data_IF_411680646887
#
_entry.id   IF_411680646887
#
_cell.length_a   1.000
_cell.length_b   1.000
_cell.length_c   1.000
_cell.angle_alpha   90.00
_cell.angle_beta   90.00
_cell.angle_gamma   90.00
#
_symmetry.space_group_name_H-M   'P 1'
#
loop_
_entity.id
_entity.type
_entity.pdbx_description
1 polymer ?
#
# COMPACT_ATOMS: atom_id res chain seq x y z
N UNK A 1 12.63 29.06 6.22
CA UNK A 1 12.21 28.59 5.85
C UNK A 1 11.77 27.61 6.28
N UNK A 2 11.31 26.99 7.44
CA UNK A 2 10.93 26.40 8.89
C UNK A 2 9.35 26.35 8.64
N UNK A 3 8.59 27.61 8.60
CA UNK A 3 7.51 27.90 8.60
C UNK A 3 6.58 27.28 7.93
N UNK A 4 7.27 27.30 6.57
CA UNK A 4 6.14 27.05 5.68
C UNK A 4 5.54 25.32 5.23
N UNK A 5 6.88 24.77 5.84
CA UNK A 5 6.67 23.23 5.88
C UNK A 5 5.51 22.62 6.36
N UNK A 6 5.68 23.21 8.06
CA UNK A 6 4.69 23.11 9.06
C UNK A 6 3.06 23.25 8.40
N UNK A 7 2.34 24.71 7.62
CA UNK A 7 1.42 24.96 7.48
C UNK A 7 1.00 24.10 6.16
N UNK A 8 1.65 23.63 5.06
CA UNK A 8 1.75 23.16 4.27
C UNK A 8 1.69 21.02 4.65
N UNK A 9 1.95 20.75 5.72
CA UNK A 9 1.88 19.66 5.97
C UNK A 9 0.28 19.35 7.14
N UNK A 10 0.07 20.46 7.84
CA UNK A 10 -1.33 20.89 8.34
C UNK A 10 -2.39 20.75 7.37
N UNK A 11 -1.96 21.76 6.71
CA UNK A 11 -3.36 21.76 5.47
C UNK A 11 -3.20 20.47 4.41
N UNK A 12 -2.27 19.63 4.34
CA UNK A 12 -2.86 18.52 3.63
C UNK A 12 -3.32 17.54 4.55
N UNK A 13 -2.71 17.27 5.66
CA UNK A 13 -3.37 16.15 7.00
C UNK A 13 -5.01 16.92 7.04
N UNK A 14 -5.80 18.42 7.03
CA UNK A 14 -6.64 18.79 6.86
C UNK A 14 -7.61 18.43 5.83
N UNK A 15 -6.64 18.15 4.41
CA UNK A 15 -7.29 17.69 3.34
C UNK A 15 -7.54 16.40 3.34
N UNK A 16 -6.89 15.47 4.34
CA UNK A 16 -6.78 13.93 3.34
C UNK A 16 -8.11 13.93 5.36
N UNK A 17 -7.87 14.49 6.13
CA UNK A 17 -8.98 14.08 7.01
C UNK A 17 -10.86 14.48 6.29
N UNK A 18 -10.91 15.29 5.76
CA UNK A 18 -11.91 16.25 4.84
C UNK A 18 -12.08 15.15 3.56
N UNK A 19 -11.07 14.93 2.44
CA UNK A 19 -11.90 14.09 1.79
C UNK A 19 -11.52 12.82 1.61
N UNK A 20 -10.54 11.79 2.59
CA UNK A 20 -10.82 10.54 3.35
C UNK A 20 -12.08 10.49 3.91
N UNK A 21 -12.36 11.50 5.27
CA UNK A 21 -13.49 11.26 5.86
C UNK A 21 -14.87 11.75 5.34
N UNK A 22 -15.25 11.98 4.02
CA UNK A 22 -16.87 12.25 3.67
C UNK A 22 -17.59 11.32 2.70
N UNK A 23 -18.19 10.61 3.83
CA UNK A 23 -18.66 9.18 3.37
C UNK A 23 -20.20 9.90 1.75
N UNK A 24 -19.71 9.07 0.95
CA UNK A 24 -21.04 9.54 0.04
C UNK A 24 -21.81 8.59 0.13
N UNK A 25 -23.10 8.88 0.15
CA UNK A 25 -24.51 7.93 0.61
C UNK A 25 -23.96 6.08 0.10
N UNK A 26 -24.16 5.16 0.74
CA UNK A 26 -24.02 4.38 0.47
C UNK A 26 -22.66 3.42 1.17
N UNK A 27 -21.25 4.49 1.38
CA UNK A 27 -20.21 3.67 1.77
C UNK A 27 -19.72 3.41 2.98
N UNK A 28 -20.17 2.27 3.34
CA UNK A 28 -19.24 1.99 4.79
C UNK A 28 -17.87 2.06 4.50
N UNK A 29 -17.52 2.55 5.63
CA UNK A 29 -15.86 2.68 6.16
C UNK A 29 -16.18 1.65 7.09
N UNK A 30 -15.79 0.00 6.48
CA UNK A 30 -15.31 -0.86 6.86
C UNK A 30 -14.57 -1.15 7.86
N UNK A 31 -14.28 -0.58 8.97
CA UNK A 31 -13.10 -1.01 9.86
C UNK A 31 -13.10 -2.72 10.17
N UNK A 32 -12.53 -3.09 9.04
CA UNK A 32 -12.59 -4.82 9.22
C UNK A 32 -11.52 -5.25 10.63
N UNK A 33 -11.19 -4.77 11.78
CA UNK A 33 -9.72 -4.82 12.24
C UNK A 33 -9.22 -3.12 13.09
N UNK A 34 -10.16 -2.40 13.88
CA UNK A 34 -9.57 -1.37 14.47
C UNK A 34 -8.16 -1.60 14.93
N UNK A 35 -8.18 -3.23 16.12
CA UNK A 35 -6.85 -3.50 16.44
C UNK A 35 -5.45 -3.59 15.39
N UNK A 36 -5.74 -3.96 13.99
CA UNK A 36 -4.96 -4.71 13.21
C UNK A 36 -4.23 -3.26 12.12
N UNK A 37 -4.95 -2.35 12.54
CA UNK A 37 -3.95 -1.37 11.62
C UNK A 37 -4.88 -1.53 9.98
N UNK A 38 -5.62 -2.58 9.90
CA UNK A 38 -6.52 -2.77 8.41
C UNK A 38 -7.50 -1.59 8.18
N UNK A 39 -7.46 -0.77 7.40
CA UNK A 39 -8.37 -0.11 6.62
C UNK A 39 -8.85 -0.19 5.31
N UNK A 40 -10.62 -0.19 4.99
CA UNK A 40 -10.78 -0.51 3.75
C UNK A 40 -11.63 1.17 3.61
N UNK A 41 -11.28 1.83 2.41
CA UNK A 41 -11.55 3.23 2.03
C UNK A 41 -11.74 3.53 0.68
N UNK A 42 -12.69 4.29 0.42
CA UNK A 42 -12.52 5.28 -1.28
C UNK A 42 -12.20 6.27 -0.93
N UNK A 43 -10.71 6.77 -1.32
CA UNK A 43 -10.81 8.19 -1.37
C UNK A 43 -11.17 9.00 -2.64
N UNK A 44 -11.13 10.18 -2.32
CA UNK A 44 -11.69 11.44 -3.26
C UNK A 44 -10.46 12.46 -3.37
N UNK A 45 -8.90 12.24 -3.14
CA UNK A 45 -8.02 13.28 -3.07
C UNK A 45 -7.76 12.78 -4.72
N UNK A 46 -7.08 13.69 -5.94
CA UNK A 46 -6.59 13.33 -7.22
C UNK A 46 -5.13 14.16 -7.24
N UNK A 47 -4.92 13.72 -8.23
CA UNK A 47 -3.32 14.10 -8.53
C UNK A 47 -2.98 15.67 -8.40
N UNK A 48 -4.35 16.57 -9.05
CA UNK A 48 -4.48 17.73 -9.16
C UNK A 48 -4.34 18.42 -7.87
N UNK A 49 -4.77 17.53 -6.56
CA UNK A 49 -4.49 18.18 -5.42
C UNK A 49 -3.28 17.86 -4.46
N UNK A 50 -2.48 17.72 -5.43
CA UNK A 50 -0.78 17.04 -4.75
C UNK A 50 0.38 17.88 -5.83
N UNK A 51 0.85 18.59 -4.70
CA UNK A 51 1.95 19.65 -5.94
C UNK A 51 3.40 18.18 -5.65
N UNK A 52 3.93 19.04 -7.10
CA UNK A 52 5.28 18.24 -7.28
C UNK A 52 4.95 16.56 -7.73
N UNK A 53 6.00 15.69 -7.37
CA UNK A 53 6.02 14.28 -7.68
C UNK A 53 5.84 13.74 -9.27
N UNK A 54 5.85 14.77 -9.93
CA UNK A 54 5.25 14.19 -11.32
C UNK A 54 6.18 13.38 -12.06
N UNK A 55 7.53 12.39 -12.12
CA UNK A 55 7.71 11.55 -11.88
C UNK A 55 6.67 10.32 -11.29
N UNK A 56 6.95 10.26 -10.09
CA UNK A 56 6.17 9.47 -9.81
C UNK A 56 4.43 9.21 -10.02
N UNK A 57 3.94 10.23 -10.44
CA UNK A 57 2.82 10.41 -10.69
C UNK A 57 2.59 10.06 -12.12
N UNK A 58 3.46 10.15 -13.31
CA UNK A 58 3.37 9.25 -14.09
C UNK A 58 3.24 8.00 -13.99
N UNK A 59 4.38 7.55 -13.33
CA UNK A 59 4.64 5.84 -13.26
C UNK A 59 3.30 5.07 -12.67
N UNK A 60 2.44 6.09 -11.66
CA UNK A 60 1.12 5.90 -11.29
C UNK A 60 0.27 6.01 -12.14
N UNK A 61 0.24 6.65 -13.00
CA UNK A 61 -0.58 6.45 -14.07
C UNK A 61 -0.91 5.20 -14.69
N UNK A 62 -0.09 4.16 -15.08
CA UNK A 62 0.28 2.97 -15.21
C UNK A 62 -0.54 2.32 -14.79
N UNK A 63 -0.26 2.59 -14.03
CA UNK A 63 -0.97 1.68 -12.17
C UNK A 63 -2.75 2.08 -12.32
N UNK A 64 -3.06 3.34 -12.37
CA UNK A 64 -4.58 3.89 -13.01
C UNK A 64 -4.96 3.20 -14.09
N UNK A 65 -4.27 3.03 -14.93
CA UNK A 65 -4.67 2.60 -16.60
C UNK A 65 -4.74 0.78 -16.35
N UNK A 66 -4.06 0.18 -15.77
CA UNK A 66 -4.56 -1.25 -15.51
C UNK A 66 -5.22 -1.51 -14.40
N UNK A 67 -5.61 -0.90 -13.34
CA UNK A 67 -6.48 -0.93 -12.68
C UNK A 67 -7.88 -0.81 -13.67
N UNK A 68 -8.29 0.48 -14.64
CA UNK A 68 -9.49 0.82 -14.73
C UNK A 68 -9.60 -0.07 -15.99
N UNK A 69 -9.12 -0.50 -16.95
CA UNK A 69 -8.87 -1.11 -17.82
C UNK A 69 -7.75 -2.41 -17.80
N UNK A 70 -8.77 -3.49 -16.98
CA UNK A 70 -7.39 -4.84 -17.02
C UNK A 70 -7.45 -5.40 -18.46
N UNK A 71 -8.49 -5.40 -19.35
CA UNK A 71 -8.82 -6.16 -20.49
C UNK A 71 -7.75 -5.71 -20.93
N UNK A 72 -7.27 -4.67 -21.58
CA UNK A 72 -6.30 -3.71 -22.25
C UNK A 72 -4.72 -4.53 -21.96
N UNK A 73 -4.87 -5.58 -21.42
CA UNK A 73 -3.48 -5.78 -20.85
C UNK A 73 -3.81 -7.79 -20.60
N UNK A 74 -4.66 -8.21 -21.05
CA UNK A 74 -5.19 -9.53 -21.11
C UNK A 74 -4.49 -9.74 -22.22
N UNK A 75 -5.05 -9.48 -23.49
CA UNK A 75 -4.97 -9.52 -24.86
C UNK A 75 -3.38 -9.54 -25.64
N UNK A 76 -2.57 -8.49 -24.87
CA UNK A 76 -1.37 -8.15 -25.66
C UNK A 76 -0.53 -9.32 -25.40
N UNK A 77 0.59 -9.80 -26.30
CA UNK A 77 2.15 -10.59 -26.07
C UNK A 77 3.00 -10.25 -25.34
N UNK A 78 2.22 -9.41 -24.43
CA UNK A 78 3.13 -8.56 -23.09
C UNK A 78 2.69 -9.30 -21.68
N UNK A 79 1.66 -10.70 -21.89
CA UNK A 79 1.64 -11.87 -21.25
C UNK A 79 3.01 -12.88 -20.99
N UNK A 80 3.85 -12.80 -21.39
CA UNK A 80 4.95 -13.17 -20.92
C UNK A 80 5.22 -12.97 -18.97
N UNK A 81 5.08 -13.80 -18.22
CA UNK A 81 5.73 -13.64 -16.98
C UNK A 81 6.78 -12.82 -16.17
N UNK A 82 7.19 -12.10 -17.08
CA UNK A 82 8.23 -10.92 -17.06
C UNK A 82 7.34 -9.57 -16.88
N UNK A 83 6.76 -9.32 -17.27
CA UNK A 83 5.99 -7.84 -17.06
C UNK A 83 4.34 -7.33 -16.38
N UNK A 84 4.09 -8.67 -15.23
CA UNK A 84 3.24 -8.09 -14.49
C UNK A 84 3.25 -7.71 -13.43
N UNK A 85 2.78 -6.31 -13.49
CA UNK A 85 3.03 -4.95 -12.43
C UNK A 85 1.99 -5.79 -11.12
N UNK A 86 2.41 -6.44 -10.32
CA UNK A 86 2.14 -7.06 -9.09
C UNK A 86 2.40 -5.85 -8.04
N UNK A 87 3.15 -4.65 -7.92
CA UNK A 87 3.38 -3.92 -7.08
C UNK A 87 4.32 -2.67 -7.64
N UNK A 88 4.43 -1.42 -6.89
CA UNK A 88 5.47 -0.38 -7.03
C UNK A 88 5.46 0.17 -5.73
N UNK A 89 6.65 -0.08 -5.38
CA UNK A 89 7.50 0.99 -4.12
C UNK A 89 7.96 2.10 -4.32
N UNK A 90 7.37 2.88 -3.46
CA UNK A 90 7.25 4.62 -3.11
C UNK A 90 8.54 4.67 -2.62
N UNK A 91 9.73 4.96 -3.20
CA UNK A 91 10.92 5.42 -2.11
C UNK A 91 11.26 6.87 -1.55
N UNK A 92 11.99 7.02 0.12
CA UNK A 92 12.50 8.19 0.11
C UNK A 92 12.13 8.40 1.65
N UNK A 93 12.32 9.93 2.47
CA UNK A 93 11.49 9.48 3.81
C UNK A 93 9.88 9.98 4.08
N UNK A 94 9.62 9.65 5.13
CA UNK A 94 8.35 9.16 5.07
C UNK A 94 7.81 10.42 5.32
N UNK A 95 6.46 10.93 4.63
CA UNK A 95 5.99 11.74 4.55
C UNK A 95 4.46 11.44 3.75
N UNK A 96 3.95 12.65 4.47
CA UNK A 96 2.21 12.44 4.06
C UNK A 96 2.08 12.79 2.96
N UNK A 97 3.07 13.70 1.05
CA UNK A 97 2.90 13.23 0.09
C UNK A 97 2.59 11.75 -0.43
N UNK A 98 3.39 11.28 0.20
CA UNK A 98 3.53 9.64 -0.62
C UNK A 98 1.88 9.08 -0.09
N UNK A 99 1.54 8.87 0.83
CA UNK A 99 0.49 8.59 1.31
C UNK A 99 -0.74 9.37 0.48
N UNK A 100 -1.03 10.65 -0.07
CA UNK A 100 -1.77 10.91 -0.51
C UNK A 100 -1.39 10.42 -1.96
N UNK A 101 -0.21 10.53 -2.64
CA UNK A 101 0.05 10.03 -3.98
C UNK A 101 -0.91 8.50 -4.41
N UNK A 102 -0.98 7.96 -3.07
CA UNK A 102 -1.53 6.48 -3.15
C UNK A 102 -3.00 6.23 -3.07
N UNK A 103 -3.77 7.59 -2.20
CA UNK A 103 -4.87 7.54 -1.80
C UNK A 103 -5.95 8.49 -3.56
N UNK A 104 -4.71 9.46 -3.94
CA UNK A 104 -5.21 10.11 -5.33
C UNK A 104 -5.31 9.07 -6.59
N UNK A 105 -3.90 7.65 -6.24
CA UNK A 105 -3.78 6.77 -7.28
C UNK A 105 -5.51 5.81 -7.30
N UNK A 106 -5.87 5.33 -6.28
CA UNK A 106 -7.05 4.61 -6.04
C UNK A 106 -8.37 5.41 -6.53
N UNK A 107 -8.26 6.73 -6.03
CA UNK A 107 -9.30 7.56 -6.43
C UNK A 107 -9.69 8.03 -8.01
N UNK A 108 -8.30 7.97 -8.34
CA UNK A 108 -8.38 8.16 -10.09
C UNK A 108 -8.19 6.67 -10.82
N UNK A 109 -8.21 5.57 -10.42
CA UNK A 109 -8.86 4.33 -10.87
C UNK A 109 -10.26 4.20 -10.38
N UNK A 110 -11.20 4.43 -9.63
CA UNK A 110 -12.37 4.76 -9.15
C UNK A 110 -12.46 2.90 -8.84
N UNK A 111 -11.06 2.86 -7.48
CA UNK A 111 -10.79 1.11 -7.18
C UNK A 111 -10.86 1.80 -5.43
N UNK A 112 -10.97 0.38 -4.68
CA UNK A 112 -11.08 0.38 -3.07
C UNK A 112 -9.74 0.32 -2.93
N UNK A 113 -9.73 1.29 -1.99
CA UNK A 113 -8.15 1.36 -1.23
C UNK A 113 -8.32 0.41 0.20
N UNK A 114 -7.36 -0.51 -0.26
CA UNK A 114 -7.50 -1.27 1.56
C UNK A 114 -5.69 -1.18 1.64
N UNK A 115 -5.58 -0.86 2.96
CA UNK A 115 -4.18 -0.38 3.92
C UNK A 115 -3.95 -0.95 5.01
N UNK A 116 -2.97 -1.53 5.15
CA UNK A 116 -2.43 -2.13 6.42
C UNK A 116 -0.96 -0.83 6.66
N UNK A 117 -1.16 -0.44 7.49
CA UNK A 117 -0.38 0.44 8.64
C UNK A 117 0.69 -0.35 9.01
N UNK A 118 2.01 -0.52 8.97
CA UNK A 118 2.81 -1.71 9.56
C UNK A 118 3.50 -1.36 10.81
N UNK A 119 3.53 -0.16 10.95
CA UNK A 119 3.68 0.98 12.38
C UNK A 119 2.77 0.71 13.14
N UNK A 120 1.53 0.31 12.52
CA UNK A 120 0.73 0.87 13.71
C UNK A 120 0.59 -0.91 13.90
N UNK A 121 0.50 -2.25 12.76
CA UNK A 121 0.64 -3.07 13.69
C UNK A 121 1.65 -3.48 14.34
N UNK A 122 3.29 -3.53 13.96
CA UNK A 122 4.11 -3.70 15.11
C UNK A 122 4.06 -2.77 16.00
N UNK A 123 3.26 -1.38 16.68
CA UNK A 123 3.21 -1.10 18.00
C UNK A 123 1.88 -1.86 18.48
N UNK A 124 1.09 -2.27 18.03
CA UNK A 124 0.22 -3.19 18.46
C UNK A 124 0.61 -4.91 19.11
N UNK A 125 1.55 -5.18 18.50
CA UNK A 125 2.57 -6.13 18.82
C UNK A 125 3.34 -5.95 19.91
N UNK A 126 4.41 -4.78 19.94
CA UNK A 126 5.22 -4.18 20.89
C UNK A 126 4.73 -4.57 22.71
N UNK A 127 5.07 -5.50 23.31
CA UNK A 127 5.56 -6.24 24.26
C UNK A 127 4.56 -7.79 24.58
N UNK A 128 4.10 -7.87 23.25
CA UNK A 128 3.56 -9.55 23.39
C UNK A 128 4.86 -10.58 23.46
N UNK A 129 4.44 -11.40 23.40
CA UNK A 129 5.29 -12.70 23.21
C UNK A 129 6.04 -12.87 21.52
N UNK A 130 7.11 -13.24 21.32
CA UNK A 130 7.39 -13.61 20.29
C UNK A 130 6.78 -14.42 19.41
N UNK A 131 6.17 -15.11 20.05
CA UNK A 131 4.96 -16.11 19.41
C UNK A 131 3.81 -15.67 18.68
N UNK A 132 3.20 -14.89 19.43
CA UNK A 132 2.40 -13.54 19.39
C UNK A 132 2.46 -12.89 17.95
N UNK A 133 4.05 -12.06 18.01
CA UNK A 133 4.14 -10.81 17.30
C UNK A 133 4.25 -11.91 15.98
N UNK A 134 5.02 -13.10 15.63
CA UNK A 134 5.23 -13.68 14.62
C UNK A 134 3.75 -14.32 14.01
N UNK A 135 2.55 -14.77 15.19
CA UNK A 135 1.45 -15.20 14.28
C UNK A 135 0.65 -14.37 14.24
N UNK A 136 0.64 -12.89 14.75
CA UNK A 136 -0.44 -12.33 15.13
C UNK A 136 -0.22 -10.86 13.60
N UNK A 137 1.41 -10.87 13.50
CA UNK A 137 1.35 -10.14 12.48
C UNK A 137 1.32 -10.83 10.80
N UNK A 138 1.45 -12.15 11.16
CA UNK A 138 1.04 -13.11 10.01
C UNK A 138 -0.32 -12.95 9.81
N UNK A 139 -0.94 -12.98 10.50
CA UNK A 139 -2.84 -13.08 10.42
C UNK A 139 -3.08 -11.71 10.07
N UNK A 140 -2.16 -10.28 10.23
CA UNK A 140 -2.76 -9.23 9.35
C UNK A 140 -2.58 -9.28 8.20
N UNK A 141 -1.10 -9.58 7.81
CA UNK A 141 -0.66 -9.94 6.52
C UNK A 141 -2.19 -10.77 5.60
N UNK A 142 -2.04 -11.80 6.12
CA UNK A 142 -3.04 -12.75 5.63
C UNK A 142 -4.28 -11.95 5.10
N UNK A 143 -4.93 -11.49 6.01
CA UNK A 143 -5.98 -10.97 6.27
C UNK A 143 -6.09 -9.55 5.55
N UNK A 144 -4.90 -8.43 5.59
CA UNK A 144 -5.36 -7.43 4.58
C UNK A 144 -5.42 -7.77 3.29
N UNK A 145 -4.29 -8.56 2.46
CA UNK A 145 -4.41 -9.75 1.39
C UNK A 145 -6.01 -10.41 0.83
N UNK A 146 -6.30 -10.90 1.87
CA UNK A 146 -7.63 -11.40 1.70
C UNK A 146 -8.53 -10.40 1.30
N UNK A 147 -8.77 -9.45 2.43
CA UNK A 147 -10.09 -8.23 1.80
C UNK A 147 -9.54 -7.51 1.00
N UNK A 148 -8.30 -7.58 0.11
CA UNK A 148 -7.88 -7.02 -1.35
C UNK A 148 -8.54 -7.86 -1.98
N UNK A 149 -7.95 -8.63 -2.10
CA UNK A 149 -8.76 -10.23 -3.12
C UNK A 149 -10.18 -10.27 -3.45
N UNK A 150 -11.15 -9.88 -1.65
CA UNK A 150 -12.09 -9.86 -1.85
C UNK A 150 -13.14 -8.55 -2.67
N UNK A 151 -12.11 -7.49 -2.90
CA UNK A 151 -12.88 -6.25 -4.03
C UNK A 151 -12.30 -6.07 -4.84
N UNK A 152 -11.31 -6.58 -5.87
CA UNK A 152 -10.80 -6.68 -6.53
C UNK A 152 -11.61 -6.12 -7.94
N UNK A 153 -11.48 -5.25 -8.91
CA UNK A 153 -10.37 -4.49 -8.88
C UNK A 153 -9.77 -3.71 -7.82
N UNK A 154 -8.67 -4.09 -7.17
CA UNK A 154 -8.59 -3.14 -5.60
C UNK A 154 -7.33 -2.82 -5.89
N UNK A 155 -6.89 -1.63 -4.89
CA UNK A 155 -5.27 -1.17 -4.99
C UNK A 155 -4.87 -1.79 -3.53
N UNK A 156 -4.27 -2.10 -2.90
CA UNK A 156 -4.03 -2.90 -1.41
C UNK A 156 -2.14 -1.87 -1.03
N UNK A 157 -2.30 -1.34 0.06
CA UNK A 157 -1.66 0.02 0.51
C UNK A 157 -0.66 -0.65 1.24
N UNK A 158 0.53 -0.81 1.75
CA UNK A 158 1.65 -1.46 2.66
C UNK A 158 2.39 -0.16 2.88
N UNK A 159 2.13 0.40 4.30
CA UNK A 159 2.55 1.68 4.45
C UNK A 159 3.06 1.41 5.74
N UNK A 160 4.62 1.93 5.42
CA UNK A 160 6.16 2.24 6.03
C UNK A 160 6.73 0.35 6.17
N UNK A 161 6.97 0.26 5.42
CA UNK A 161 7.81 -1.05 5.86
C UNK A 161 9.29 -1.61 6.32
N UNK A 162 9.53 -0.38 6.46
CA UNK A 162 10.45 -0.20 7.27
C UNK A 162 10.34 0.09 8.68
N UNK A 163 9.26 -0.22 9.12
CA UNK A 163 8.28 -0.04 10.84
C UNK A 163 8.53 -1.62 11.14
N UNK A 164 8.70 -2.67 9.87
CA UNK A 164 9.32 -3.88 11.03
C UNK A 164 10.57 -4.47 11.34
N UNK A 165 11.83 -3.22 10.84
CA UNK A 165 12.75 -3.36 11.48
C UNK A 165 13.11 -2.32 12.93
N UNK A 166 11.74 -2.19 13.39
CA UNK A 166 11.60 -1.74 15.29
C UNK A 166 11.44 -3.46 15.79
N UNK A 167 11.27 -4.06 14.90
CA UNK A 167 11.18 -5.27 15.93
C UNK A 167 12.73 -5.87 15.80
N UNK A 168 12.97 -6.02 16.80
CA UNK A 168 14.54 -5.96 17.40
C UNK A 168 15.55 -7.35 17.04
N UNK A 169 14.35 -8.42 16.96
CA UNK A 169 14.95 -9.78 16.86
C UNK A 169 14.61 -10.63 15.55
N UNK A 170 15.25 -11.05 14.52
CA UNK A 170 15.34 -11.13 13.22
C UNK A 170 14.81 -12.33 13.52
N UNK A 171 14.05 -13.33 14.24
CA UNK A 171 13.09 -14.57 14.21
C UNK A 171 11.63 -13.91 14.43
N UNK A 172 11.75 -12.47 14.73
CA UNK A 172 10.25 -12.08 14.44
C UNK A 172 10.24 -11.48 12.87
N UNK A 173 11.22 -10.50 12.59
CA UNK A 173 11.11 -9.95 11.62
C UNK A 173 10.92 -10.62 10.29
N UNK A 174 12.17 -11.32 9.73
CA UNK A 174 11.87 -12.41 8.67
C UNK A 174 10.55 -12.82 8.19
N UNK A 175 9.91 -13.68 9.47
CA UNK A 175 8.50 -14.59 9.06
C UNK A 175 7.44 -13.40 9.01
N UNK A 176 7.46 -12.31 9.12
CA UNK A 176 6.43 -11.54 8.64
C UNK A 176 6.85 -11.21 7.09
N UNK A 177 7.96 -10.45 6.94
CA UNK A 177 9.10 -10.15 5.33
C UNK A 177 8.35 -11.04 4.73
N UNK A 178 8.51 -12.16 4.81
CA UNK A 178 8.15 -14.16 3.83
C UNK A 178 7.09 -13.96 3.96
N UNK A 179 5.95 -13.51 4.47
CA UNK A 179 5.00 -13.70 4.48
C UNK A 179 4.22 -12.79 3.48
N UNK A 180 4.86 -11.45 3.19
CA UNK A 180 3.99 -10.48 2.39
C UNK A 180 4.66 -11.03 1.31
N UNK A 181 5.62 -11.67 1.37
CA UNK A 181 6.48 -12.42 -0.38
C UNK A 181 5.66 -13.55 -0.72
N UNK A 182 5.32 -14.70 0.31
CA UNK A 182 4.05 -15.72 0.10
C UNK A 182 2.88 -14.87 -0.74
N UNK A 183 2.30 -13.81 0.27
CA UNK A 183 1.04 -13.24 -0.59
C UNK A 183 1.14 -12.49 -1.76
N UNK A 184 2.16 -11.82 -1.98
CA UNK A 184 2.33 -11.25 -3.07
C UNK A 184 2.68 -12.29 -4.59
N UNK A 185 3.88 -13.65 -4.60
CA UNK A 185 3.43 -14.81 -5.08
C UNK A 185 1.98 -15.34 -5.28
N UNK A 186 0.82 -15.38 -4.41
CA UNK A 186 -0.35 -15.57 -4.71
C UNK A 186 -1.18 -14.95 -5.66
N UNK A 187 -0.78 -13.34 -5.84
CA UNK A 187 -1.49 -12.81 -6.80
C UNK A 187 -1.76 -12.65 -8.01
N UNK A 188 -3.05 -13.12 -8.53
CA UNK A 188 -3.64 -13.84 -9.82
C UNK A 188 -3.51 -11.85 -10.61
N UNK A 189 -3.50 -11.88 -12.30
CA UNK A 189 -3.42 -11.29 -12.77
C UNK A 189 -4.50 -11.08 -13.31
N UNK A 190 -6.11 -11.69 -12.94
CA UNK A 190 -7.15 -11.13 -12.85
C UNK A 190 -8.42 -12.17 -11.88
N UNK A 191 -9.05 -11.62 -11.31
CA UNK A 191 -8.78 -9.67 -10.81
C UNK A 191 -7.55 -9.11 -10.53
N UNK A 192 -7.63 -8.03 -10.80
CA UNK A 192 -6.34 -7.98 -10.29
C UNK A 192 -6.22 -6.82 -9.38
N UNK A 193 -5.25 -6.88 -8.46
CA UNK A 193 -4.75 -6.57 -7.26
C UNK A 193 -3.30 -5.84 -7.42
N UNK A 194 -3.24 -4.58 -6.67
CA UNK A 194 -2.06 -4.05 -7.16
C UNK A 194 -1.43 -3.21 -5.73
N UNK A 195 -0.46 -3.87 -5.80
CA UNK A 195 0.07 -3.59 -4.42
C UNK A 195 1.60 -2.66 -4.43
N UNK A 196 0.97 -1.28 -3.58
CA UNK A 196 1.77 -0.37 -3.26
C UNK A 196 2.34 0.21 -1.80
N UNK A 197 3.53 -0.05 -1.79
CA UNK A 197 4.32 -0.03 -0.73
C UNK A 197 4.61 1.06 -0.49
N UNK A 198 5.29 2.05 0.41
CA UNK A 198 6.56 2.92 0.99
C UNK A 198 7.36 2.46 2.00
N UNK A 199 8.60 3.06 1.75
CA UNK A 199 10.05 2.63 2.26
C UNK A 199 11.17 3.59 2.21
N UNK A 200 12.02 4.01 3.08
CA UNK A 200 12.56 5.09 3.15
C UNK A 200 13.94 4.43 3.27
N UNK A 201 14.33 3.16 3.22
CA UNK A 201 15.76 2.40 3.15
C UNK A 201 15.45 1.16 2.07
N UNK A 202 16.02 1.47 0.99
CA UNK A 202 16.43 0.82 -0.31
C UNK A 202 16.91 -0.01 -0.04
N UNK A 203 18.10 -0.42 0.63
CA UNK A 203 19.34 -1.45 0.95
C UNK A 203 18.86 -2.59 1.46
N UNK A 204 17.72 -2.11 2.44
CA UNK A 204 17.24 -3.70 3.59
C UNK A 204 15.71 -4.09 2.99
N UNK A 205 15.08 -3.53 1.37
CA UNK A 205 14.22 -4.10 1.35
C UNK A 205 14.49 -4.53 -0.50
N UNK A 206 15.70 -4.84 -0.22
CA UNK A 206 15.94 -5.34 -1.78
C UNK A 206 14.93 -6.63 -2.39
N UNK A 207 14.93 -8.09 -1.46
CA UNK A 207 13.94 -8.64 -1.81
C UNK A 207 12.54 -8.28 -1.97
N UNK A 208 12.09 -7.60 -1.44
CA UNK A 208 10.61 -6.99 -1.57
C UNK A 208 10.75 -6.42 -2.46
N UNK A 209 11.09 -5.26 -2.52
CA UNK A 209 12.13 -4.50 -4.29
C UNK A 209 11.40 -5.56 -5.15
N UNK A 210 12.06 -6.07 -5.39
CA UNK A 210 12.26 -7.42 -6.94
C UNK A 210 11.02 -8.34 -6.42
N UNK A 211 10.32 -8.80 -5.35
CA UNK A 211 9.48 -9.27 -5.36
C UNK A 211 7.90 -8.13 -5.67
N UNK A 212 7.93 -6.94 -5.53
CA UNK A 212 6.68 -6.05 -6.18
C UNK A 212 6.69 -5.91 -7.62
N UNK A 213 7.98 -5.66 -8.14
CA UNK A 213 8.07 -4.56 -8.99
C UNK A 213 8.46 -6.11 -10.34
N UNK A 214 8.07 -7.06 -9.75
CA UNK A 214 8.21 -8.76 -11.03
C UNK A 214 9.42 -8.52 -11.42
N UNK A 215 10.76 -7.81 -11.24
CA UNK A 215 12.01 -7.48 -12.18
C UNK A 215 13.02 -8.83 -11.17
N UNK A 216 13.09 -9.96 -11.83
CA UNK A 216 14.45 -10.66 -11.34
C UNK A 216 14.61 -10.20 -12.93
N UNK A 217 15.94 -9.45 -12.87
CA UNK A 217 16.98 -9.31 -13.73
C UNK A 217 18.10 -8.29 -12.96
#
# INVERSE_FOLDING_TARGET
VERTGLAYTYAIDQLIQAKVGEPRNGDFTHDVGASTGIKVERPTITFADILGGETAKKELREVITFLRWPQLFQSSEKTTSDRMLHGVLIMGHPSTERTLLVHATASEAIAPLVSLSLTTLVATLLGASEREVVHGGRRAIRQVFEQARKRAPSLLFLNELDALERLEAKDEREPLLNQVLIELDRLEPYPPVVVLATSYDLHRHCSLLAALTGKYA
#
